data_IF_590680722771
#
_entry.id   IF_590680722771
#
_cell.length_a   1.000
_cell.length_b   1.000
_cell.length_c   1.000
_cell.angle_alpha   90.00
_cell.angle_beta   90.00
_cell.angle_gamma   90.00
#
_symmetry.space_group_name_H-M   'P 1'
#
loop_
_entity.id
_entity.type
_entity.pdbx_description
1 polymer ?
#
# COMPACT_ATOMS: atom_id res chain seq x y z
N UNK A 1 2.29 -45.32 -11.41
CA UNK A 1 2.84 -44.44 -10.99
C UNK A 1 3.91 -44.96 -9.82
N UNK A 2 5.23 -44.14 -9.87
CA UNK A 2 5.72 -44.22 -8.70
C UNK A 2 5.96 -43.54 -7.78
N UNK A 3 6.18 -44.43 -6.45
CA UNK A 3 6.60 -43.32 -5.21
C UNK A 3 6.98 -42.15 -5.63
N UNK A 4 8.30 -41.96 -6.50
CA UNK A 4 8.84 -40.25 -6.73
C UNK A 4 8.12 -39.57 -7.88
N UNK A 5 7.09 -40.06 -8.69
CA UNK A 5 5.99 -39.33 -9.48
C UNK A 5 4.93 -38.47 -8.74
N UNK A 6 4.34 -39.42 -7.78
CA UNK A 6 3.78 -39.65 -6.06
C UNK A 6 3.77 -38.14 -5.78
N UNK A 7 5.04 -37.86 -5.32
CA UNK A 7 5.71 -37.03 -4.96
C UNK A 7 6.14 -35.81 -5.13
N UNK A 8 6.49 -36.05 -6.74
CA UNK A 8 6.59 -34.65 -7.29
C UNK A 8 4.79 -34.00 -7.66
N UNK A 9 3.66 -35.15 -8.05
CA UNK A 9 2.63 -34.42 -8.43
C UNK A 9 2.17 -34.00 -6.84
N UNK A 10 2.71 -34.71 -5.38
CA UNK A 10 1.64 -33.78 -4.68
C UNK A 10 2.39 -32.33 -3.97
N UNK A 11 3.76 -31.93 -4.48
CA UNK A 11 4.47 -31.19 -4.37
C UNK A 11 3.68 -30.30 -4.93
N UNK A 12 3.44 -29.98 -6.19
CA UNK A 12 2.86 -29.50 -7.36
C UNK A 12 1.85 -29.11 -7.09
N UNK A 13 0.09 -30.35 -6.22
CA UNK A 13 -0.89 -29.70 -5.85
C UNK A 13 -1.12 -28.88 -4.40
N UNK A 14 0.25 -28.64 -4.00
CA UNK A 14 -0.27 -28.39 -3.00
C UNK A 14 -1.02 -27.03 -3.12
N UNK A 15 -1.60 -26.88 -2.03
CA UNK A 15 -2.22 -25.46 -2.01
C UNK A 15 -0.80 -24.13 -1.96
N UNK A 16 -1.44 -23.15 -2.47
CA UNK A 16 0.24 -21.95 -2.60
C UNK A 16 -0.11 -21.35 -1.09
N UNK A 17 -1.12 -21.63 -0.44
CA UNK A 17 -1.05 -20.88 1.24
C UNK A 17 -1.97 -21.55 2.07
N UNK A 18 -2.06 -22.16 2.91
CA UNK A 18 -2.33 -22.79 4.16
C UNK A 18 -4.27 -21.45 4.59
N UNK A 19 -5.28 -21.70 4.32
CA UNK A 19 -6.44 -20.80 4.57
C UNK A 19 -6.22 -20.77 6.26
N UNK A 20 -5.68 -19.39 6.85
CA UNK A 20 -6.03 -19.33 7.92
C UNK A 20 -7.03 -19.34 8.41
N UNK A 21 -8.07 -19.82 9.64
CA UNK A 21 -9.21 -19.63 10.25
C UNK A 21 -9.19 -18.63 11.17
N UNK A 22 -9.88 -17.74 11.68
CA UNK A 22 -10.11 -17.11 12.84
C UNK A 22 -9.66 -17.47 13.76
N UNK A 23 -9.04 -17.18 14.92
CA UNK A 23 -8.45 -17.98 16.13
C UNK A 23 -7.93 -18.75 16.45
N UNK A 24 -7.16 -19.85 14.79
CA UNK A 24 -5.80 -20.62 14.95
C UNK A 24 -4.66 -19.84 14.50
N UNK A 25 -3.23 -20.85 15.66
CA UNK A 25 -2.18 -19.99 14.80
C UNK A 25 -1.78 -20.73 14.18
N UNK A 26 -1.27 -20.00 13.16
CA UNK A 26 -0.88 -20.87 11.32
C UNK A 26 0.43 -21.05 11.51
N UNK A 27 1.12 -22.12 11.99
CA UNK A 27 2.55 -22.63 12.31
C UNK A 27 2.80 -22.79 11.06
N UNK A 28 3.92 -22.06 10.27
CA UNK A 28 4.41 -21.89 8.60
C UNK A 28 5.53 -20.65 8.90
N UNK A 29 6.46 -21.23 8.87
CA UNK A 29 7.84 -20.04 8.98
C UNK A 29 7.63 -18.88 7.81
N UNK A 30 8.50 -17.79 8.22
CA UNK A 30 9.24 -16.71 7.50
C UNK A 30 8.24 -15.45 7.56
N UNK A 31 8.29 -14.33 8.54
CA UNK A 31 7.72 -13.28 8.24
C UNK A 31 6.92 -12.73 6.79
N UNK A 32 6.00 -13.58 6.89
CA UNK A 32 5.00 -12.38 6.22
C UNK A 32 4.36 -12.25 7.37
N UNK A 33 3.96 -10.52 7.60
CA UNK A 33 3.16 -10.30 8.88
C UNK A 33 1.85 -10.50 7.51
N UNK A 34 0.45 -11.19 7.81
CA UNK A 34 -0.47 -11.45 7.53
C UNK A 34 -1.07 -9.79 7.21
N UNK A 35 -0.79 -9.35 6.16
CA UNK A 35 -1.25 -8.01 6.29
C UNK A 35 -2.51 -8.83 5.40
N UNK A 36 -3.75 -8.26 5.86
CA UNK A 36 -5.08 -8.81 5.28
C UNK A 36 -4.71 -8.26 4.19
N UNK A 37 -5.68 -9.41 3.30
CA UNK A 37 -4.79 -8.76 1.93
C UNK A 37 -5.30 -7.73 1.18
N UNK A 38 -4.59 -6.60 1.72
CA UNK A 38 -4.83 -4.97 1.67
C UNK A 38 -3.76 -5.15 0.42
N UNK A 39 -4.35 -3.54 -0.42
CA UNK A 39 -3.80 -3.09 -1.63
C UNK A 39 -2.29 -2.94 -1.42
N UNK A 40 -1.38 -3.17 -1.82
CA UNK A 40 0.14 -2.43 -1.89
C UNK A 40 -0.01 -0.92 -2.02
N UNK A 41 1.19 -0.14 -1.50
CA UNK A 41 1.36 1.17 -1.71
C UNK A 41 0.95 1.95 -2.70
N UNK A 42 1.71 1.26 -3.59
CA UNK A 42 1.89 1.40 -5.38
C UNK A 42 0.55 1.43 -6.17
N UNK A 43 -0.09 0.31 -5.56
CA UNK A 43 -1.51 -0.24 -5.91
C UNK A 43 -2.83 0.90 -5.63
N UNK A 44 -2.64 1.21 -4.48
CA UNK A 44 -3.54 2.51 -4.27
C UNK A 44 -2.94 4.23 -4.37
N UNK A 45 -1.82 4.11 -4.41
CA UNK A 45 -1.32 5.41 -5.46
C UNK A 45 -1.63 5.19 -6.68
N UNK A 46 -1.33 4.45 -7.80
CA UNK A 46 -1.70 4.02 -9.14
C UNK A 46 -3.19 4.10 -9.59
N UNK A 47 -4.38 4.13 -8.14
CA UNK A 47 -5.71 3.42 -8.48
C UNK A 47 -6.37 5.14 -8.20
N UNK A 48 -5.61 5.88 -6.68
CA UNK A 48 -6.33 6.67 -5.79
C UNK A 48 -5.54 8.23 -6.19
N UNK A 49 -4.39 7.84 -6.10
CA UNK A 49 -3.38 9.13 -5.94
C UNK A 49 -2.81 9.82 -6.96
N UNK A 50 -2.49 8.98 -7.88
CA UNK A 50 -2.12 9.21 -9.76
C UNK A 50 -2.20 10.54 -10.30
N UNK A 51 -3.65 10.02 -10.44
CA UNK A 51 -4.39 11.23 -11.19
C UNK A 51 -3.93 12.97 -11.41
N UNK A 52 -3.25 13.10 -9.79
CA UNK A 52 -3.38 14.67 -9.29
C UNK A 52 -1.76 14.61 -9.03
N UNK A 53 -1.50 13.52 -8.29
CA UNK A 53 0.48 13.40 -7.91
C UNK A 53 1.30 12.94 -8.74
N UNK A 54 0.79 12.69 -10.01
CA UNK A 54 1.55 12.73 -11.47
C UNK A 54 2.25 13.65 -12.20
N UNK A 55 1.04 14.12 -12.15
CA UNK A 55 1.06 15.66 -13.27
C UNK A 55 1.08 16.97 -12.14
N UNK A 56 0.78 16.99 -11.09
CA UNK A 56 0.98 18.52 -10.30
C UNK A 56 -0.37 18.70 -10.13
N UNK A 57 -1.43 18.46 -10.09
CA UNK A 57 -2.83 19.13 -10.53
C UNK A 57 -3.04 19.66 -9.18
N UNK A 58 -4.18 20.87 -9.15
CA UNK A 58 -4.25 21.77 -8.21
C UNK A 58 -3.36 21.80 -7.18
N UNK A 59 -2.11 21.93 -7.75
CA UNK A 59 -0.88 22.39 -6.51
C UNK A 59 -0.49 20.91 -5.71
N UNK A 60 -0.99 19.92 -6.28
CA UNK A 60 -0.03 18.83 -5.56
C UNK A 60 1.25 18.14 -5.85
N UNK A 61 2.10 17.87 -5.07
CA UNK A 61 3.45 17.60 -5.07
C UNK A 61 3.49 16.28 -6.12
N UNK A 62 4.37 16.62 -7.02
CA UNK A 62 4.29 15.52 -7.76
C UNK A 62 5.46 14.34 -6.98
N UNK A 63 5.22 13.05 -7.53
CA UNK A 63 5.85 12.09 -7.16
C UNK A 63 7.25 12.28 -8.12
N UNK A 64 8.69 12.49 -6.96
CA UNK A 64 10.17 12.91 -7.71
C UNK A 64 10.31 13.92 -7.53
N UNK A 65 9.54 15.23 -7.56
CA UNK A 65 9.75 16.53 -6.93
C UNK A 65 10.54 16.58 -5.41
N UNK A 66 11.17 16.26 -5.30
CA UNK A 66 12.47 16.78 -4.51
C UNK A 66 12.58 17.54 -3.12
N UNK A 67 12.18 18.58 -4.11
CA UNK A 67 11.40 20.31 -3.40
C UNK A 67 9.94 20.54 -3.13
N UNK A 68 9.67 20.07 -3.83
CA UNK A 68 8.24 20.20 -3.30
C UNK A 68 7.65 19.42 -2.23
N UNK A 69 8.41 18.41 -1.95
CA UNK A 69 8.38 17.24 -0.83
C UNK A 69 9.12 18.21 0.08
N UNK A 70 10.07 18.51 0.36
CA UNK A 70 11.09 18.26 1.56
C UNK A 70 10.28 19.28 2.41
N UNK A 71 9.69 20.42 2.22
CA UNK A 71 8.91 21.11 3.00
C UNK A 71 8.01 20.43 3.42
N UNK A 72 7.30 19.50 2.82
CA UNK A 72 5.68 18.38 3.38
C UNK A 72 6.68 17.27 4.91
N UNK A 73 7.88 16.63 3.73
CA UNK A 73 8.36 15.48 4.51
C UNK A 73 8.91 16.11 6.27
N UNK A 74 9.28 17.82 6.34
CA UNK A 74 9.68 18.11 7.21
C UNK A 74 8.67 18.61 8.27
N UNK A 75 7.46 18.26 8.22
CA UNK A 75 6.21 18.79 9.02
C UNK A 75 5.91 16.82 9.61
N UNK A 76 6.70 16.01 9.16
CA UNK A 76 6.80 14.85 9.91
C UNK A 76 5.52 14.06 9.17
N UNK A 77 6.10 12.83 8.90
CA UNK A 77 5.56 11.47 8.38
C UNK A 77 3.61 11.37 8.99
N UNK A 78 3.63 11.52 9.92
CA UNK A 78 2.18 11.89 10.34
C UNK A 78 1.06 12.79 10.22
N UNK A 79 2.02 13.83 10.09
CA UNK A 79 1.09 15.32 9.12
C UNK A 79 0.63 14.67 7.41
N UNK A 80 1.56 13.79 6.83
CA UNK A 80 1.40 13.37 5.68
C UNK A 80 0.27 12.08 5.63
N UNK A 81 0.36 11.26 6.66
CA UNK A 81 -0.58 10.28 7.10
C UNK A 81 -1.89 10.72 6.85
N UNK A 82 -2.11 12.03 7.81
CA UNK A 82 -2.99 12.83 8.29
C UNK A 82 -3.72 13.54 6.86
N UNK A 83 -3.46 14.12 5.89
CA UNK A 83 -3.68 14.87 4.71
C UNK A 83 -3.69 13.85 3.67
N UNK A 84 -3.01 12.26 3.63
CA UNK A 84 -3.49 11.23 2.47
C UNK A 84 -5.13 10.98 3.02
N UNK A 85 -5.31 10.99 5.00
CA UNK A 85 -6.78 10.08 5.05
C UNK A 85 -7.66 10.87 5.60
N UNK A 86 -7.93 12.15 5.85
CA UNK A 86 -8.32 13.22 6.19
C UNK A 86 -8.39 14.50 4.93
N UNK A 87 -7.57 14.75 4.12
CA UNK A 87 -7.83 15.08 3.08
C UNK A 87 -6.85 16.21 3.68
N UNK A 88 -6.56 17.64 2.99
CA UNK A 88 -6.33 19.04 3.08
C UNK A 88 -7.43 20.28 2.55
N UNK A 89 -8.11 20.55 4.05
CA UNK A 89 -9.22 21.90 3.71
C UNK A 89 -8.51 22.98 2.56
N UNK A 90 -9.64 23.55 1.67
CA UNK A 90 -9.45 24.02 0.94
C UNK A 90 -8.06 23.97 -0.16
N UNK A 91 -8.15 23.13 -0.30
CA UNK A 91 -7.16 22.30 -1.56
C UNK A 91 -7.60 21.31 -2.05
N UNK A 92 -6.91 20.86 -3.68
CA UNK A 92 -7.47 19.63 -4.52
C UNK A 92 -7.57 18.15 -3.83
N UNK A 93 -6.70 18.28 -2.67
CA UNK A 93 -6.70 16.87 -1.64
C UNK A 93 -7.88 16.68 -1.01
N UNK A 94 -8.10 15.81 -1.64
CA UNK A 94 -9.70 14.91 -0.80
C UNK A 94 -9.09 13.99 -0.30
N UNK A 95 -10.20 13.84 0.57
CA UNK A 95 -9.78 12.59 1.76
C UNK A 95 -9.87 11.01 1.17
N UNK A 96 -8.88 10.59 1.13
CA UNK A 96 -7.94 8.79 0.77
C UNK A 96 -8.43 8.94 -0.46
N UNK A 97 -7.81 10.27 -1.69
CA UNK A 97 -7.90 10.57 -2.76
C UNK A 97 -9.06 10.46 -3.84
N UNK A 98 -10.30 10.10 -2.80
CA UNK A 98 -11.47 9.35 -3.55
C UNK A 98 -11.83 7.39 -3.07
N UNK A 99 -10.67 7.25 -2.52
CA UNK A 99 -10.81 5.91 -2.38
C UNK A 99 -11.94 5.70 -1.25
N UNK A 100 -13.08 5.57 -1.48
CA UNK A 100 -13.90 5.20 -0.13
C UNK A 100 -13.76 3.90 0.50
N UNK A 101 -13.27 2.90 -0.28
CA UNK A 101 -12.52 1.30 0.28
C UNK A 101 -11.81 1.53 0.96
N UNK A 102 -11.05 1.88 0.34
CA UNK A 102 -9.27 2.31 1.03
C UNK A 102 -9.53 2.24 2.74
N UNK A 103 -8.27 1.18 3.26
CA UNK A 103 -8.20 1.36 4.88
C UNK A 103 -7.76 2.48 4.98
N UNK A 104 -6.89 2.96 6.03
CA UNK A 104 -6.21 3.81 6.74
C UNK A 104 -4.82 3.54 6.55
N UNK A 105 -4.49 2.41 7.03
CA UNK A 105 -3.61 1.32 6.61
C UNK A 105 -3.07 1.74 5.13
N UNK A 106 -3.62 1.24 4.15
CA UNK A 106 -3.71 1.22 2.82
C UNK A 106 -3.19 3.06 2.30
N UNK A 107 -3.79 3.49 2.89
CA UNK A 107 -3.79 4.74 2.31
C UNK A 107 -2.55 5.25 2.92
N UNK A 108 -1.98 5.28 4.44
CA UNK A 108 -0.55 5.15 5.01
C UNK A 108 0.65 4.70 3.58
N UNK A 109 0.20 3.33 3.35
CA UNK A 109 1.61 2.93 2.22
C UNK A 109 1.06 3.75 1.01
N UNK A 110 0.28 4.35 0.74
CA UNK A 110 0.59 5.02 -0.44
C UNK A 110 0.77 6.18 -0.22
N UNK A 111 1.27 6.58 0.77
CA UNK A 111 1.81 8.15 1.34
C UNK A 111 3.49 7.41 1.83
N UNK A 112 3.32 6.24 1.93
CA UNK A 112 5.17 5.87 1.74
C UNK A 112 5.60 6.17 0.65
N UNK A 113 5.05 5.12 -0.12
CA UNK A 113 5.02 4.79 -1.15
C UNK A 113 5.78 6.47 -2.51
N UNK A 114 4.90 7.45 -1.86
CA UNK A 114 5.14 8.60 -2.75
C UNK A 114 6.26 9.49 -2.39
N UNK A 115 6.25 9.41 -0.90
CA UNK A 115 7.59 10.38 -0.23
C UNK A 115 8.94 9.02 -0.24
N UNK A 116 8.85 7.96 -0.52
CA UNK A 116 9.71 7.41 -0.85
C UNK A 116 10.73 7.26 -2.35
N UNK A 117 9.56 7.45 -3.18
CA UNK A 117 9.92 8.16 -4.67
C UNK A 117 10.27 9.55 -4.67
N UNK A 118 10.27 10.53 -3.79
CA UNK A 118 10.25 12.06 -3.57
C UNK A 118 11.48 12.63 -2.72
N UNK A 119 12.60 11.64 -2.18
CA UNK A 119 14.08 12.11 -1.44
C UNK A 119 14.85 12.02 -2.21
#
# INVERSE_FOLDING_TARGET
LTDRQRADIEKRIQPFSAVCVQGQTCGGGSDAVAASAGRSGEDVYNTACMACHSAGIAGAPKVGDQVAWAGRISKGMDSLYDSGVNGVAGTGMIARGGCADCSDDEIRLAVDFMVDGSR
#
